data_IF_032311583848
#
_entry.id   IF_032311583848
#
_cell.length_a   1.000
_cell.length_b   1.000
_cell.length_c   1.000
_cell.angle_alpha   90.00
_cell.angle_beta   90.00
_cell.angle_gamma   90.00
#
_symmetry.space_group_name_H-M   'P 1'
#
loop_
_entity.id
_entity.type
_entity.pdbx_description
1 polymer ?
#
# COMPACT_ATOMS: atom_id res chain seq x y z
N UNK A 1 15.87 -47.90 -18.20
CA UNK A 1 13.95 -47.11 -17.63
C UNK A 1 14.52 -45.92 -16.47
N UNK A 2 14.95 -46.73 -14.91
CA UNK A 2 14.92 -46.14 -13.95
C UNK A 2 15.49 -44.65 -14.13
N UNK A 3 16.40 -44.59 -14.65
CA UNK A 3 17.50 -43.25 -15.15
C UNK A 3 16.39 -41.66 -15.36
N UNK A 4 15.84 -42.71 -16.47
CA UNK A 4 14.99 -41.57 -17.24
C UNK A 4 14.00 -41.26 -16.34
N UNK A 5 13.38 -41.59 -15.75
CA UNK A 5 12.23 -41.40 -14.89
C UNK A 5 12.77 -40.22 -14.00
N UNK A 6 13.70 -40.31 -13.29
CA UNK A 6 14.47 -39.66 -12.37
C UNK A 6 14.88 -37.95 -12.96
N UNK A 7 15.02 -38.44 -14.68
CA UNK A 7 15.23 -37.02 -14.89
C UNK A 7 14.08 -36.22 -15.52
N UNK A 8 13.00 -37.04 -15.66
CA UNK A 8 12.28 -36.22 -15.69
C UNK A 8 11.07 -35.77 -14.62
N UNK A 9 11.10 -36.05 -13.56
CA UNK A 9 10.65 -35.67 -12.45
C UNK A 9 11.73 -34.25 -11.86
N UNK A 10 12.98 -34.59 -12.26
CA UNK A 10 13.67 -33.12 -12.08
C UNK A 10 13.64 -32.71 -12.61
N UNK A 11 13.16 -32.49 -14.26
CA UNK A 11 12.49 -30.93 -15.26
C UNK A 11 11.32 -30.77 -14.90
N UNK A 12 10.28 -31.58 -14.29
CA UNK A 12 8.93 -31.40 -13.63
C UNK A 12 9.32 -30.36 -12.54
N UNK A 13 10.06 -30.94 -11.48
CA UNK A 13 10.50 -29.52 -10.35
C UNK A 13 10.72 -28.35 -10.46
N UNK A 14 11.35 -28.14 -11.28
CA UNK A 14 12.44 -26.49 -12.39
C UNK A 14 11.31 -26.10 -12.41
N UNK A 15 10.41 -25.98 -12.95
CA UNK A 15 9.19 -25.55 -13.81
C UNK A 15 8.25 -24.42 -12.45
N UNK A 16 8.18 -24.96 -11.36
CA UNK A 16 7.69 -24.19 -10.65
C UNK A 16 7.81 -23.14 -10.20
N UNK A 17 8.77 -21.93 -10.28
CA UNK A 17 9.48 -21.06 -10.06
C UNK A 17 8.91 -19.63 -10.40
N UNK A 18 8.21 -19.65 -11.48
CA UNK A 18 7.71 -18.24 -12.47
C UNK A 18 6.47 -17.53 -12.05
N UNK A 19 6.23 -18.18 -10.68
CA UNK A 19 4.67 -17.18 -10.42
C UNK A 19 5.12 -16.65 -9.15
N UNK A 20 5.83 -15.93 -8.19
CA UNK A 20 5.94 -14.66 -7.94
C UNK A 20 5.70 -13.80 -8.92
N UNK A 21 4.91 -13.48 -9.65
CA UNK A 21 4.70 -12.21 -10.01
C UNK A 21 4.53 -11.26 -8.60
N UNK A 22 5.48 -10.54 -8.31
CA UNK A 22 4.63 -9.50 -7.14
C UNK A 22 3.95 -8.60 -7.82
N UNK A 23 2.90 -9.21 -7.75
CA UNK A 23 1.33 -7.91 -7.88
C UNK A 23 1.73 -6.65 -7.66
N UNK A 24 2.22 -5.76 -8.48
CA UNK A 24 1.95 -4.23 -8.38
C UNK A 24 0.64 -3.78 -8.46
N UNK A 25 -0.18 -4.54 -7.63
CA UNK A 25 -1.10 -3.62 -7.34
C UNK A 25 -1.66 -3.54 -6.04
N UNK A 26 -2.83 -2.01 -6.09
CA UNK A 26 -2.72 -1.51 -4.63
C UNK A 26 -1.28 -0.70 -4.34
N UNK A 27 -0.63 0.25 -5.11
CA UNK A 27 -0.10 1.33 -4.91
C UNK A 27 -0.55 2.74 -4.62
N UNK A 28 -0.37 3.25 -3.09
CA UNK A 28 -0.75 4.55 -2.75
C UNK A 28 0.46 5.39 -3.43
N UNK A 29 0.02 6.43 -4.42
CA UNK A 29 1.24 7.68 -5.30
C UNK A 29 1.25 8.32 -4.40
N UNK A 30 2.50 9.01 -3.70
CA UNK A 30 2.45 10.06 -3.52
C UNK A 30 2.77 11.14 -4.41
N UNK A 31 2.77 12.31 -3.83
CA UNK A 31 2.78 13.82 -4.34
C UNK A 31 4.37 13.95 -4.85
N UNK A 32 4.86 15.06 -5.46
CA UNK A 32 6.40 15.17 -5.84
C UNK A 32 6.92 14.81 -4.62
N UNK A 33 8.32 14.75 -4.16
CA UNK A 33 9.56 14.78 -3.38
C UNK A 33 9.62 16.32 -2.46
N UNK A 34 8.95 17.36 -3.27
CA UNK A 34 8.90 18.67 -2.82
C UNK A 34 7.78 18.70 -1.84
N UNK A 35 6.70 18.15 -2.67
CA UNK A 35 5.47 18.56 -1.87
C UNK A 35 5.19 17.41 -0.26
N UNK A 36 6.26 16.19 -0.74
CA UNK A 36 5.70 15.30 0.31
C UNK A 36 7.08 15.90 1.48
N UNK A 37 7.63 16.80 1.16
CA UNK A 37 8.61 17.09 2.37
C UNK A 37 8.15 17.94 2.88
N UNK A 38 7.00 19.19 2.23
CA UNK A 38 6.08 19.85 3.02
C UNK A 38 4.91 19.62 3.58
N UNK A 39 4.30 18.22 2.76
CA UNK A 39 3.68 17.55 3.74
C UNK A 39 3.60 17.11 5.42
N UNK A 40 5.27 16.49 5.25
CA UNK A 40 6.21 15.81 6.62
C UNK A 40 6.42 17.38 7.42
N UNK A 41 6.43 18.61 6.77
CA UNK A 41 6.39 19.63 8.03
C UNK A 41 4.56 19.69 8.27
N UNK A 42 4.18 20.04 7.52
CA UNK A 42 2.45 20.35 7.83
C UNK A 42 1.58 19.19 8.47
N UNK A 43 1.62 18.18 8.22
CA UNK A 43 1.40 17.23 8.62
C UNK A 43 0.00 17.38 7.80
N UNK A 44 -0.42 17.41 6.93
CA UNK A 44 -0.90 17.24 5.97
C UNK A 44 -0.90 16.27 4.69
N UNK A 45 -1.36 15.11 4.10
CA UNK A 45 -0.65 14.62 3.33
C UNK A 45 -2.04 14.35 2.44
N UNK A 46 -0.98 13.93 0.89
CA UNK A 46 -1.85 13.46 0.00
C UNK A 46 -1.68 12.01 -0.85
N UNK A 47 -2.66 11.37 -0.85
CA UNK A 47 -2.07 10.25 -2.03
C UNK A 47 -2.92 9.77 -2.80
N UNK A 48 -3.03 9.18 -3.98
CA UNK A 48 -3.68 9.15 -5.12
C UNK A 48 -3.08 7.65 -4.49
N UNK A 49 -4.76 7.17 -4.24
CA UNK A 49 -5.08 5.56 -4.19
C UNK A 49 -5.34 4.70 -5.46
N UNK A 50 -5.32 3.48 -5.60
CA UNK A 50 -5.33 2.52 -6.80
C UNK A 50 -7.14 2.71 -7.27
N UNK A 51 -7.34 2.83 -8.28
CA UNK A 51 -8.80 2.73 -9.03
C UNK A 51 -9.93 1.43 -7.93
N UNK A 52 -9.11 0.13 -7.62
CA UNK A 52 -9.30 -0.82 -6.75
C UNK A 52 -9.67 -0.56 -5.48
N UNK A 53 -9.47 0.29 -4.89
CA UNK A 53 -9.57 0.90 -3.51
C UNK A 53 -10.78 1.69 -3.19
N UNK A 54 -11.76 1.03 -2.55
CA UNK A 54 -13.37 1.69 -2.23
C UNK A 54 -13.02 2.01 -1.09
N UNK A 55 -13.93 3.20 -0.93
CA UNK A 55 -14.09 4.15 0.04
C UNK A 55 -14.76 3.19 1.40
N UNK A 56 -15.39 2.36 1.09
CA UNK A 56 -16.00 1.42 2.46
C UNK A 56 -14.30 0.76 2.92
N UNK A 57 -13.22 0.47 2.09
CA UNK A 57 -12.33 0.22 2.80
C UNK A 57 -11.03 1.25 3.69
N UNK A 58 -11.23 2.28 2.51
CA UNK A 58 -10.41 3.14 3.34
C UNK A 58 -10.78 3.96 4.68
N UNK A 59 -12.49 4.21 5.11
CA UNK A 59 -13.47 4.12 6.01
C UNK A 59 -12.65 3.16 7.03
N UNK A 60 -12.80 2.14 6.86
CA UNK A 60 -12.66 1.28 7.80
C UNK A 60 -11.38 1.23 8.46
N UNK A 61 -10.43 1.03 7.39
CA UNK A 61 -9.06 0.89 7.63
C UNK A 61 -8.78 2.40 9.17
N UNK A 62 -9.43 3.71 8.18
CA UNK A 62 -8.83 4.77 8.63
C UNK A 62 -9.62 4.78 10.67
N UNK A 63 -10.23 3.83 10.67
CA UNK A 63 -11.29 3.50 11.92
C UNK A 63 -10.25 3.00 12.79
N UNK A 64 -8.78 2.34 12.83
CA UNK A 64 -8.34 2.00 13.74
C UNK A 64 -6.99 3.04 14.19
N UNK A 65 -7.19 3.86 13.79
CA UNK A 65 -6.11 5.05 13.94
C UNK A 65 -6.33 6.58 14.21
N UNK A 66 -7.93 6.70 14.82
CA UNK A 66 -8.58 8.49 15.07
C UNK A 66 -7.22 8.86 15.95
N UNK A 67 -6.36 8.88 16.56
CA UNK A 67 -5.48 9.45 17.59
C UNK A 67 -4.54 9.86 17.14
N UNK A 68 -4.13 9.37 15.91
CA UNK A 68 -2.93 9.73 14.77
C UNK A 68 -3.23 10.53 13.44
N UNK A 69 -4.60 10.31 12.98
CA UNK A 69 -4.78 11.45 11.92
C UNK A 69 -6.30 11.17 11.30
N UNK A 70 -7.04 11.91 10.35
CA UNK A 70 -7.95 11.68 10.13
C UNK A 70 -8.34 11.42 8.71
N UNK A 71 -8.73 11.02 7.82
CA UNK A 71 -8.58 10.65 6.70
C UNK A 71 -9.78 10.99 5.63
N UNK A 72 -10.65 12.31 4.59
CA UNK A 72 -10.77 12.35 3.67
C UNK A 72 -10.34 11.73 2.52
N UNK A 73 -11.41 10.72 1.59
CA UNK A 73 -11.56 10.42 0.48
C UNK A 73 -12.45 10.38 -0.26
N UNK A 74 -11.64 10.97 -1.68
CA UNK A 74 -12.63 11.53 -2.73
C UNK A 74 -12.69 10.68 -3.76
N UNK A 75 -13.90 9.49 -4.04
CA UNK A 75 -13.82 8.65 -5.05
C UNK A 75 -13.86 8.15 -6.40
N UNK A 76 -14.11 10.00 -6.90
CA UNK A 76 -13.65 10.11 -8.33
C UNK A 76 -12.84 10.52 -8.73
N UNK A 77 -11.86 10.97 -7.73
CA UNK A 77 -10.38 11.10 -7.75
C UNK A 77 -9.25 10.36 -7.46
N UNK A 78 -9.89 8.98 -6.32
CA UNK A 78 -9.40 8.10 -5.74
C UNK A 78 -7.91 9.24 -5.00
N UNK A 79 -8.31 10.19 -4.04
CA UNK A 79 -7.53 11.15 -3.62
C UNK A 79 -7.62 10.67 -2.22
N UNK A 80 -7.06 10.45 -1.54
CA UNK A 80 -7.18 10.46 -0.05
C UNK A 80 -6.41 11.36 1.00
N UNK A 81 -6.73 12.44 1.26
CA UNK A 81 -6.49 13.72 2.10
C UNK A 81 -6.28 13.03 3.47
N UNK A 82 -5.03 13.29 4.28
CA UNK A 82 -4.68 12.84 5.76
C UNK A 82 -4.22 13.92 6.37
N UNK A 83 -4.74 14.09 7.47
CA UNK A 83 -4.29 15.01 8.54
C UNK A 83 -3.68 14.64 9.65
N UNK A 84 -2.70 14.85 10.29
CA UNK A 84 -2.32 13.96 11.19
C UNK A 84 -2.51 15.01 12.66
N UNK A 85 -3.04 14.06 13.03
CA UNK A 85 -3.36 14.60 14.96
C UNK A 85 -1.78 15.09 15.83
N UNK A 86 -1.12 14.63 15.81
CA UNK A 86 0.47 14.55 15.91
C UNK A 86 1.55 14.12 14.72
N UNK A 87 1.89 15.49 14.10
CA UNK A 87 3.08 15.08 13.43
C UNK A 87 4.19 15.15 13.46
N UNK A 88 4.64 13.68 14.64
CA UNK A 88 5.61 13.16 14.64
C UNK A 88 5.93 11.97 13.89
N UNK A 89 7.20 11.12 14.50
CA UNK A 89 7.48 9.94 13.42
C UNK A 89 6.88 8.69 13.56
N UNK A 90 6.45 8.54 14.93
CA UNK A 90 5.50 7.44 15.19
C UNK A 90 4.42 7.52 14.79
N UNK A 91 3.36 8.51 14.73
CA UNK A 91 2.53 8.55 13.87
C UNK A 91 2.20 8.55 11.97
N UNK A 92 3.61 9.11 11.95
CA UNK A 92 4.14 8.81 10.33
C UNK A 92 4.02 7.27 10.42
N UNK A 93 4.94 6.86 10.93
CA UNK A 93 4.84 4.99 10.64
C UNK A 93 3.18 4.60 10.84
N UNK A 94 2.38 5.11 11.35
CA UNK A 94 0.98 4.22 11.66
C UNK A 94 0.65 4.98 10.52
N UNK A 95 0.76 5.82 9.82
CA UNK A 95 0.01 6.53 8.63
C UNK A 95 0.59 5.28 7.45
N UNK A 96 1.76 4.93 7.54
CA UNK A 96 2.23 3.76 6.34
C UNK A 96 1.46 2.66 6.97
N UNK A 97 1.40 2.37 8.07
CA UNK A 97 0.72 0.83 8.18
C UNK A 97 -0.53 0.79 7.77
N UNK A 98 -1.63 1.99 7.94
CA UNK A 98 -3.07 2.30 7.23
C UNK A 98 -2.67 2.49 5.33
N UNK A 99 -1.77 2.75 4.69
CA UNK A 99 -1.51 2.76 3.18
C UNK A 99 -0.95 1.42 3.15
N UNK A 100 -0.39 0.46 4.30
CA UNK A 100 -0.21 -0.97 3.54
C UNK A 100 -1.67 -1.83 4.12
N UNK A 101 -2.66 -0.91 4.71
CA UNK A 101 -3.83 -1.92 4.58
C UNK A 101 -5.19 -1.92 3.39
N UNK A 102 -4.76 -0.48 2.79
CA UNK A 102 -5.69 -0.26 1.47
C UNK A 102 -5.25 -0.56 0.35
#
# INVERSE_FOLDING_TARGET
>A
MKNILFLIIFFCMGANFNNFVCQVENIAIAGTSQELAESKISGSYQFTLSDKTKEEDVTKAASYYPGFFSVSYDSPTHVASIQMVENNENSRRVLLRFLSSI
#
